data_IF_390499448377
#
_entry.id   IF_390499448377
#
_cell.length_a   1.000
_cell.length_b   1.000
_cell.length_c   1.000
_cell.angle_alpha   90.00
_cell.angle_beta   90.00
_cell.angle_gamma   90.00
#
_symmetry.space_group_name_H-M   'P 1'
#
loop_
_entity.id
_entity.type
_entity.pdbx_description
1 polymer ?
#
# COMPACT_ATOMS: atom_id res chain seq x y z
N UNK A 1 14.02 11.24 26.03
CA UNK A 1 14.45 10.38 24.86
C UNK A 1 13.38 11.32 24.16
N UNK A 2 13.94 11.69 23.09
CA UNK A 2 13.03 12.73 21.60
C UNK A 2 12.55 11.58 20.67
N UNK A 3 11.35 11.69 20.67
CA UNK A 3 10.21 11.01 19.69
C UNK A 3 11.24 10.94 18.54
N UNK A 4 11.92 9.99 17.78
CA UNK A 4 12.50 10.33 16.41
C UNK A 4 10.96 10.60 15.55
N UNK A 5 11.04 11.92 15.03
CA UNK A 5 10.19 12.28 13.73
C UNK A 5 10.89 11.90 12.72
N UNK A 6 10.52 10.68 11.60
CA UNK A 6 10.89 10.44 10.99
C UNK A 6 10.82 11.86 9.86
N UNK A 7 12.00 12.16 9.94
CA UNK A 7 11.59 13.44 8.51
C UNK A 7 11.60 12.45 7.27
N UNK A 8 10.68 12.68 6.83
CA UNK A 8 10.11 12.35 5.62
C UNK A 8 10.12 14.14 5.30
N UNK A 9 11.69 14.25 4.50
CA UNK A 9 11.45 15.42 3.67
C UNK A 9 11.74 15.05 1.99
N UNK A 10 10.45 14.20 1.77
CA UNK A 10 9.83 14.81 0.63
C UNK A 10 9.68 16.10 0.58
N UNK A 11 9.97 17.15 0.06
CA UNK A 11 10.10 18.36 -0.21
C UNK A 11 8.27 18.71 -0.25
N UNK A 12 7.55 19.64 0.19
CA UNK A 12 6.19 19.74 -0.01
C UNK A 12 5.98 20.27 -1.12
N UNK A 13 7.10 20.99 -1.86
CA UNK A 13 6.77 21.60 -3.15
C UNK A 13 6.81 20.50 -4.49
N UNK A 14 7.34 18.83 -4.42
CA UNK A 14 7.08 17.81 -4.68
C UNK A 14 6.05 17.17 -4.41
N UNK A 15 5.21 17.16 -3.89
CA UNK A 15 3.64 16.95 -3.26
C UNK A 15 2.85 17.33 -4.30
N UNK A 16 3.39 18.38 -4.57
CA UNK A 16 2.17 19.65 -5.19
C UNK A 16 2.20 19.72 -7.04
N UNK A 17 3.23 18.69 -7.30
CA UNK A 17 3.51 18.97 -8.90
C UNK A 17 3.16 17.12 -9.50
N UNK A 18 3.10 16.10 -8.74
CA UNK A 18 2.57 15.40 -9.80
C UNK A 18 1.15 14.83 -8.79
N UNK A 19 0.03 15.20 -9.78
CA UNK A 19 -1.08 14.68 -9.26
C UNK A 19 -1.03 13.26 -8.63
N UNK A 20 -1.25 13.02 -7.57
CA UNK A 20 -1.25 11.55 -6.96
C UNK A 20 -2.16 10.54 -7.70
N UNK A 21 -3.16 11.06 -8.02
CA UNK A 21 -4.72 10.72 -9.28
C UNK A 21 -4.05 10.33 -10.81
N UNK A 22 -3.05 11.20 -10.99
CA UNK A 22 -3.15 10.73 -12.17
C UNK A 22 -1.56 9.93 -12.34
N UNK A 23 -0.86 9.67 -11.55
CA UNK A 23 0.63 8.69 -11.03
C UNK A 23 -0.46 7.31 -10.87
N UNK A 24 -1.65 7.32 -10.10
CA UNK A 24 -1.82 6.15 -9.48
C UNK A 24 -2.90 5.43 -10.47
N UNK A 25 -3.53 6.48 -11.19
CA UNK A 25 -4.82 6.23 -12.67
C UNK A 25 -4.21 5.79 -13.77
N UNK A 26 -2.66 5.14 -13.94
CA UNK A 26 -2.32 4.61 -14.88
C UNK A 26 -1.91 3.01 -14.69
N UNK A 27 -1.57 2.74 -13.01
CA UNK A 27 -1.53 1.27 -12.66
C UNK A 27 -2.36 0.01 -12.93
N UNK A 28 -2.28 -0.27 -13.98
CA UNK A 28 -2.75 -1.77 -13.85
C UNK A 28 -2.79 -3.21 -13.39
N UNK A 29 -1.77 -3.32 -13.26
CA UNK A 29 -0.97 -4.44 -12.07
C UNK A 29 -0.09 -4.16 -11.23
N UNK A 30 -0.68 -4.56 -9.85
CA UNK A 30 0.20 -4.40 -8.35
C UNK A 30 1.80 -4.48 -8.57
N UNK A 31 2.25 -5.47 -9.22
CA UNK A 31 3.23 -5.08 -9.77
C UNK A 31 4.04 -4.26 -10.52
N UNK A 32 3.31 -3.58 -10.95
CA UNK A 32 3.96 -1.86 -11.47
C UNK A 32 4.10 -0.91 -10.19
N UNK A 33 3.41 -0.92 -8.77
CA UNK A 33 4.19 -0.95 -7.98
C UNK A 33 5.78 -1.59 -7.29
N UNK A 34 6.63 -0.27 -6.50
CA UNK A 34 7.79 -0.66 -6.14
C UNK A 34 8.07 -1.73 -5.16
N UNK A 35 8.70 -2.81 -5.55
CA UNK A 35 8.84 -3.82 -4.16
C UNK A 35 8.34 -3.81 -2.83
N UNK A 36 9.49 -2.41 -2.51
CA UNK A 36 9.52 -2.13 -1.14
C UNK A 36 7.78 -1.48 -0.66
N UNK A 37 7.27 -0.88 -1.89
CA UNK A 37 5.72 -0.33 -1.77
C UNK A 37 5.15 -1.46 -0.95
N UNK A 38 4.97 -2.36 -2.11
CA UNK A 38 4.25 -3.83 -1.48
C UNK A 38 4.43 -4.38 -0.25
N UNK A 39 5.80 -4.13 0.50
CA UNK A 39 6.41 -4.99 1.40
C UNK A 39 6.28 -4.11 2.58
N UNK A 40 6.21 -2.66 2.34
CA UNK A 40 5.36 -2.06 3.26
C UNK A 40 4.10 -2.04 3.63
N UNK A 41 2.88 -2.48 2.37
CA UNK A 41 1.92 -2.57 2.26
C UNK A 41 1.38 -4.00 3.52
N UNK A 42 1.89 -5.08 2.75
CA UNK A 42 1.92 -6.15 3.71
C UNK A 42 2.41 -5.79 5.31
N UNK A 43 3.32 -5.55 5.29
CA UNK A 43 3.83 -5.01 7.27
C UNK A 43 2.89 -4.47 7.92
N UNK A 44 1.96 -3.17 6.89
CA UNK A 44 1.60 -2.67 7.51
C UNK A 44 -0.40 -3.59 8.11
N UNK A 45 -0.76 -4.21 7.04
CA UNK A 45 -2.14 -5.01 7.36
C UNK A 45 -1.00 -6.11 8.00
N UNK A 46 -0.49 -6.89 8.55
CA UNK A 46 0.71 -7.74 9.26
C UNK A 46 0.22 -7.26 10.55
N UNK A 47 0.94 -5.97 10.93
CA UNK A 47 0.69 -5.38 12.03
C UNK A 47 -0.28 -4.74 13.05
N UNK A 48 -1.18 -4.63 12.12
CA UNK A 48 -1.77 -3.07 12.44
C UNK A 48 -3.06 -3.87 13.99
N UNK A 49 -3.35 -5.41 13.76
CA UNK A 49 -4.01 -6.16 14.79
C UNK A 49 -2.81 -6.25 15.73
N UNK A 50 -1.65 -6.39 16.00
CA UNK A 50 -0.78 -6.90 17.38
C UNK A 50 -1.25 -6.54 18.60
N UNK A 51 -1.87 -5.14 18.36
CA UNK A 51 -2.05 -4.37 19.89
C UNK A 51 -3.07 -4.95 20.53
N UNK A 52 -3.99 -5.70 19.42
CA UNK A 52 -5.41 -6.56 20.11
C UNK A 52 -4.93 -7.93 20.97
N UNK A 53 -3.98 -8.21 20.67
CA UNK A 53 -3.34 -9.71 20.63
C UNK A 53 -3.91 -10.99 19.53
N UNK A 54 -3.93 -9.86 18.13
CA UNK A 54 -4.38 -10.48 17.22
C UNK A 54 -3.32 -10.75 16.20
N UNK A 55 -3.05 -12.22 15.60
CA UNK A 55 -2.56 -12.05 14.71
C UNK A 55 -3.19 -12.21 12.81
N UNK A 56 -2.36 -11.58 11.82
CA UNK A 56 -2.81 -11.69 10.49
C UNK A 56 -2.04 -11.80 10.01
N UNK A 57 -2.19 -12.97 9.25
CA UNK A 57 -1.45 -13.33 8.19
C UNK A 57 -1.47 -12.72 6.51
N UNK A 58 -0.71 -12.32 5.55
CA UNK A 58 -1.44 -11.93 4.21
C UNK A 58 -0.78 -12.76 3.36
N UNK A 59 -1.26 -13.36 2.56
CA UNK A 59 -1.14 -14.44 1.40
C UNK A 59 -0.15 -13.43 -0.14
N UNK A 60 0.06 -14.22 -0.55
CA UNK A 60 0.85 -13.81 -2.06
C UNK A 60 -0.25 -12.78 -2.44
N UNK A 61 0.28 -11.43 -3.46
CA UNK A 61 -1.11 -10.55 -3.88
C UNK A 61 -0.85 -11.28 -5.47
N UNK A 62 -2.91 -11.00 -5.42
CA UNK A 62 -3.25 -12.12 -7.01
C UNK A 62 -2.97 -10.94 -7.98
N UNK A 63 -3.25 -11.62 -9.19
CA UNK A 63 -2.89 -10.63 -10.05
C UNK A 63 -4.37 -9.75 -10.24
N UNK A 64 -4.42 -8.78 -11.28
CA UNK A 64 -5.67 -7.90 -11.61
C UNK A 64 -6.82 -8.39 -11.76
N UNK A 65 -6.74 -9.95 -12.81
CA UNK A 65 -7.90 -10.16 -13.28
C UNK A 65 -8.70 -10.80 -11.78
N UNK A 66 -8.29 -11.27 -10.97
CA UNK A 66 -8.63 -12.55 -10.47
C UNK A 66 -9.13 -11.55 -9.00
N UNK A 67 -8.91 -10.30 -8.92
CA UNK A 67 -9.59 -9.01 -7.88
C UNK A 67 -10.60 -8.42 -8.76
N UNK A 68 -10.68 -8.50 -10.24
CA UNK A 68 -11.96 -8.21 -10.70
C UNK A 68 -13.09 -9.46 -11.05
N UNK A 69 -13.04 -10.43 -10.61
CA UNK A 69 -13.76 -11.65 -10.05
C UNK A 69 -14.08 -11.59 -9.01
N UNK A 70 -13.43 -11.48 -7.69
CA UNK A 70 -14.13 -11.02 -6.56
C UNK A 70 -14.86 -9.85 -6.58
N UNK A 71 -14.54 -9.04 -6.93
CA UNK A 71 -15.72 -7.88 -6.90
C UNK A 71 -16.93 -8.26 -7.92
N UNK A 72 -16.87 -8.51 -9.15
CA UNK A 72 -18.13 -8.99 -9.68
C UNK A 72 -19.12 -10.33 -8.81
N UNK A 73 -18.27 -11.03 -8.25
CA UNK A 73 -18.70 -11.94 -7.42
C UNK A 73 -19.50 -11.40 -5.98
N UNK A 74 -18.67 -10.18 -5.62
CA UNK A 74 -19.41 -9.54 -4.51
C UNK A 74 -20.34 -8.54 -4.34
N UNK A 75 -20.81 -7.97 -5.67
CA UNK A 75 -21.90 -7.54 -6.10
C UNK A 75 -23.21 -8.19 -6.29
#
# INVERSE_FOLDING_TARGET
MEPISLQIKMSQKELQKGNIEDALGKLQDIKELAPHCLAEIRRFIEDYKKNENKEVAVNDFLPAEDVVKAIKYSM
#
